data_IF_505392283099
#
_entry.id   IF_505392283099
#
_cell.length_a   1.000
_cell.length_b   1.000
_cell.length_c   1.000
_cell.angle_alpha   90.00
_cell.angle_beta   90.00
_cell.angle_gamma   90.00
#
_symmetry.space_group_name_H-M   'P 1'
#
loop_
_entity.id
_entity.type
_entity.pdbx_description
1 polymer ?
#
# COMPACT_ATOMS: atom_id res chain seq x y z
N UNK A 1 13.67 -11.86 17.21
CA UNK A 1 13.01 -11.32 15.86
C UNK A 1 11.61 -12.25 15.47
N UNK A 2 10.65 -11.25 15.22
CA UNK A 2 9.22 -12.02 15.15
C UNK A 2 9.08 -12.02 13.52
N UNK A 3 9.08 -13.04 13.25
CA UNK A 3 8.59 -13.42 12.35
C UNK A 3 7.26 -13.78 11.29
N UNK A 4 6.56 -12.51 10.48
CA UNK A 4 5.46 -12.55 10.02
C UNK A 4 5.55 -13.24 8.58
N UNK A 5 4.25 -14.16 8.77
CA UNK A 5 4.02 -15.31 7.41
C UNK A 5 3.37 -13.40 6.68
N UNK A 6 3.88 -13.87 5.19
CA UNK A 6 3.37 -12.77 4.05
C UNK A 6 3.01 -13.87 3.21
N UNK A 7 1.50 -13.01 2.63
CA UNK A 7 0.85 -13.60 1.17
C UNK A 7 0.28 -12.42 0.79
N UNK A 8 0.14 -12.94 -0.35
CA UNK A 8 -0.84 -11.79 -1.43
C UNK A 8 -2.32 -12.18 -0.58
N UNK A 9 -3.17 -10.69 -0.25
CA UNK A 9 -4.41 -10.81 -0.08
C UNK A 9 -5.52 -11.36 -1.49
N UNK A 10 -6.91 -12.40 -0.78
CA UNK A 10 -7.95 -12.70 -0.78
C UNK A 10 -9.10 -12.05 -0.56
N UNK A 11 -9.84 -12.15 -1.47
CA UNK A 11 -11.41 -11.92 -0.82
C UNK A 11 -11.45 -12.39 0.50
N UNK A 12 -11.06 -13.49 1.05
CA UNK A 12 -11.47 -14.32 2.36
C UNK A 12 -10.79 -13.18 3.58
N UNK A 13 -9.61 -12.27 3.12
CA UNK A 13 -9.24 -11.74 4.17
C UNK A 13 -9.48 -9.80 3.89
N UNK A 14 -11.07 -10.09 3.51
CA UNK A 14 -11.31 -8.61 3.90
C UNK A 14 -11.99 -8.18 5.52
N UNK A 15 -12.29 -9.50 5.85
CA UNK A 15 -13.05 -8.78 7.39
C UNK A 15 -11.71 -8.39 7.73
N UNK A 16 -10.64 -9.48 8.10
CA UNK A 16 -9.96 -9.05 8.81
C UNK A 16 -8.79 -7.74 8.47
N UNK A 17 -8.41 -7.53 6.90
CA UNK A 17 -8.28 -6.08 6.74
C UNK A 17 -8.87 -4.81 6.87
N UNK A 18 -9.97 -5.37 6.52
CA UNK A 18 -11.26 -4.20 7.36
C UNK A 18 -10.78 -3.71 9.08
N UNK A 19 -10.24 -4.65 9.60
CA UNK A 19 -10.63 -4.74 11.37
C UNK A 19 -9.21 -4.11 11.23
N UNK A 20 -8.00 -3.59 10.48
CA UNK A 20 -6.98 -2.67 10.31
C UNK A 20 -7.16 -1.70 10.05
N UNK A 21 -7.65 -1.81 9.01
CA UNK A 21 -8.20 -0.13 8.52
C UNK A 21 -8.73 0.59 9.38
N UNK A 22 -9.93 -0.09 10.47
CA UNK A 22 -10.31 0.30 11.18
C UNK A 22 -9.81 1.03 12.53
N UNK A 23 -8.44 0.21 12.82
CA UNK A 23 -7.98 0.73 14.10
C UNK A 23 -6.71 1.98 13.38
N UNK A 24 -6.60 1.89 12.23
CA UNK A 24 -5.41 2.71 11.82
C UNK A 24 -5.90 4.10 11.21
N UNK A 25 -7.54 3.89 11.07
CA UNK A 25 -8.02 4.79 10.40
C UNK A 25 -7.96 6.37 10.25
N UNK A 26 -7.22 6.86 11.40
CA UNK A 26 -6.68 8.33 11.23
C UNK A 26 -5.46 8.19 10.56
N UNK A 27 -4.41 7.50 10.11
CA UNK A 27 -3.44 7.32 9.76
C UNK A 27 -3.01 7.28 8.63
N UNK A 28 -3.86 6.97 7.89
CA UNK A 28 -4.36 6.15 6.22
C UNK A 28 -4.96 7.43 5.55
N UNK A 29 -4.98 7.48 4.28
CA UNK A 29 -5.69 8.44 3.50
C UNK A 29 -7.02 7.83 3.36
N UNK A 30 -8.06 7.12 4.13
CA UNK A 30 -9.02 6.73 4.04
C UNK A 30 -9.89 6.93 5.02
N UNK A 31 -11.03 7.83 4.55
CA UNK A 31 -12.13 8.42 5.29
C UNK A 31 -13.38 7.35 5.80
N UNK A 32 -13.33 7.15 7.06
CA UNK A 32 -14.92 6.28 7.60
C UNK A 32 -15.64 7.33 8.42
N UNK A 33 -15.83 8.34 7.75
CA UNK A 33 -16.67 8.88 8.39
C UNK A 33 -18.07 8.96 8.19
N UNK A 34 -18.62 8.93 7.05
CA UNK A 34 -20.02 9.04 6.53
C UNK A 34 -20.14 6.84 6.14
N UNK A 35 -21.13 6.46 6.71
CA UNK A 35 -21.84 5.02 5.87
C UNK A 35 -21.42 5.21 3.89
N UNK A 36 -20.93 6.56 3.24
CA UNK A 36 -20.88 6.79 2.04
C UNK A 36 -19.31 6.18 1.94
N UNK A 37 -18.91 7.00 2.67
CA UNK A 37 -17.56 6.47 2.68
C UNK A 37 -16.55 5.43 3.16
N UNK A 38 -17.41 4.89 4.12
CA UNK A 38 -17.40 3.41 4.39
C UNK A 38 -17.26 2.37 3.46
N UNK A 39 -18.55 2.60 2.62
CA UNK A 39 -18.88 1.96 1.51
C UNK A 39 -17.74 1.84 0.24
N UNK A 40 -17.42 3.01 -0.16
CA UNK A 40 -16.50 3.54 -0.79
C UNK A 40 -14.54 2.74 -0.69
N UNK A 41 -14.33 2.96 1.06
CA UNK A 41 -13.44 2.18 1.38
C UNK A 41 -13.43 0.63 1.08
N UNK A 42 -14.74 0.14 1.21
CA UNK A 42 -14.97 -1.26 0.97
C UNK A 42 -14.35 -2.01 -0.25
N UNK A 43 -15.13 -0.75 -1.08
CA UNK A 43 -15.31 -1.24 -2.54
C UNK A 43 -13.81 -1.30 -2.87
N UNK A 44 -13.03 -0.47 -2.39
CA UNK A 44 -11.26 0.00 -2.94
C UNK A 44 -10.92 -0.77 -2.50
N UNK A 45 -11.26 -1.77 -1.31
CA UNK A 45 -10.40 -2.96 -0.68
C UNK A 45 -10.51 -4.46 -1.43
N UNK A 46 -11.71 -4.57 -1.90
CA UNK A 46 -12.50 -5.72 -2.84
C UNK A 46 -11.67 -5.07 -3.84
N UNK A 47 -11.80 -4.50 -4.48
CA UNK A 47 -10.25 -4.55 -5.81
C UNK A 47 -9.25 -4.76 -5.57
N UNK A 48 -8.72 -4.10 -4.17
CA UNK A 48 -7.11 -4.68 -4.84
C UNK A 48 -6.81 -6.02 -3.45
N UNK A 49 -8.18 -6.22 -3.18
CA UNK A 49 -7.94 -7.69 -3.17
C UNK A 49 -8.13 -8.56 -4.01
N UNK A 50 -8.91 -8.60 -5.25
CA UNK A 50 -8.75 -9.62 -6.47
C UNK A 50 -7.91 -9.41 -6.97
N UNK A 51 -6.92 -8.51 -7.04
CA UNK A 51 -5.63 -8.40 -7.99
C UNK A 51 -4.54 -9.56 -7.08
N UNK A 52 -3.30 -9.30 -8.10
CA UNK A 52 -2.12 -10.14 -7.26
C UNK A 52 -1.17 -8.86 -6.31
N UNK A 53 -1.78 -8.13 -6.65
CA UNK A 53 -0.11 -7.24 -5.68
C UNK A 53 -0.51 -6.74 -4.15
N UNK A 54 -1.12 -7.01 -3.54
CA UNK A 54 -1.75 -6.65 -2.11
C UNK A 54 -0.91 -7.73 -1.05
N UNK A 55 0.26 -7.94 -0.82
CA UNK A 55 0.49 -8.22 0.30
C UNK A 55 0.15 -8.21 1.67
N UNK A 56 -0.04 -9.11 2.37
CA UNK A 56 -0.25 -8.79 3.73
C UNK A 56 0.45 -9.66 4.86
N UNK A 57 0.54 -9.01 6.22
CA UNK A 57 1.57 -9.43 7.06
C UNK A 57 0.96 -10.33 8.11
N UNK A 58 1.00 -11.56 8.16
CA UNK A 58 0.16 -12.05 9.63
C UNK A 58 0.59 -12.25 10.88
N UNK A 59 0.17 -12.24 11.59
CA UNK A 59 1.01 -12.82 12.92
C UNK A 59 -0.32 -13.87 13.26
N UNK A 60 -0.63 -15.17 13.34
CA UNK A 60 -1.07 -15.77 13.81
C UNK A 60 -2.30 -15.73 12.80
N UNK A 61 -3.95 -15.67 13.30
CA UNK A 61 -4.44 -15.44 12.23
C UNK A 61 -5.02 -14.05 11.87
N UNK A 62 -4.15 -13.43 12.67
CA UNK A 62 -4.27 -11.21 12.74
C UNK A 62 -3.65 -11.28 11.68
N UNK A 63 -4.33 -9.83 10.91
CA UNK A 63 -3.49 -9.05 9.82
C UNK A 63 -3.35 -7.89 10.90
N UNK A 64 -1.95 -7.70 10.65
CA UNK A 64 -0.98 -6.99 11.36
C UNK A 64 -0.20 -5.94 10.22
N UNK A 65 -0.68 -5.97 8.86
CA UNK A 65 -0.06 -5.32 8.01
C UNK A 65 -0.51 -5.44 7.06
N UNK A 66 -0.78 -4.36 6.05
CA UNK A 66 -1.25 -4.09 4.41
C UNK A 66 -0.54 -4.15 3.32
N UNK A 67 -0.13 -3.72 2.07
CA UNK A 67 -0.31 -2.49 1.27
C UNK A 67 -1.25 -3.22 0.16
N UNK A 68 -2.33 -2.51 -0.07
CA UNK A 68 -3.61 -2.16 -1.03
C UNK A 68 -2.94 -2.13 -2.49
N UNK A 69 -3.04 -2.34 -3.23
CA UNK A 69 -2.03 -1.97 -4.29
C UNK A 69 -3.33 -2.15 -5.52
N UNK A 70 -3.57 -1.41 -6.56
CA UNK A 70 -4.04 -2.01 -7.91
C UNK A 70 -3.40 -1.53 -9.09
N UNK A 71 -3.64 -2.16 -10.15
CA UNK A 71 -3.10 -1.57 -11.54
C UNK A 71 -3.61 -0.20 -11.83
N UNK A 72 -3.10 0.98 -12.44
CA UNK A 72 -3.57 1.92 -12.86
C UNK A 72 -4.07 1.59 -14.20
N UNK A 73 -5.44 1.79 -14.51
CA UNK A 73 -6.25 1.49 -15.75
C UNK A 73 -6.28 2.18 -16.84
N UNK A 74 -5.75 3.95 -16.21
CA UNK A 74 -5.17 5.21 -17.42
C UNK A 74 -4.25 4.56 -18.53
N UNK A 75 -3.39 4.26 -16.95
CA UNK A 75 -1.94 3.80 -17.90
C UNK A 75 -1.64 2.20 -18.84
N UNK A 76 -2.67 1.51 -17.98
CA UNK A 76 -2.65 0.60 -18.82
C UNK A 76 -3.64 0.42 -20.70
N UNK A 77 -4.89 1.23 -20.40
CA UNK A 77 -5.90 1.24 -21.21
C UNK A 77 -5.05 2.19 -22.47
N UNK A 78 -4.85 3.09 -21.77
CA UNK A 78 -4.05 4.46 -22.72
C UNK A 78 -3.12 4.23 -23.44
N UNK A 79 -1.44 4.03 -22.07
CA UNK A 79 -0.87 3.75 -23.02
C UNK A 79 -0.23 2.51 -23.23
N UNK A 80 -0.93 1.90 -22.64
CA UNK A 80 -0.04 0.21 -22.77
C UNK A 80 1.03 -0.15 -21.44
N UNK A 81 1.02 0.85 -20.91
CA UNK A 81 2.36 0.71 -19.78
C UNK A 81 1.38 0.08 -18.63
N UNK A 82 2.15 -1.07 -17.94
CA UNK A 82 1.82 -1.32 -16.56
C UNK A 82 2.04 -0.54 -15.13
N UNK A 83 1.09 -0.02 -14.80
CA UNK A 83 1.83 0.88 -13.23
C UNK A 83 1.10 0.30 -12.33
N UNK A 84 1.13 0.50 -11.22
CA UNK A 84 0.57 0.24 -9.57
C UNK A 84 0.34 1.63 -8.95
N UNK A 85 -1.05 1.59 -8.65
CA UNK A 85 -1.51 2.83 -7.19
C UNK A 85 -1.43 2.23 -5.91
N UNK A 86 -0.86 2.71 -4.80
CA UNK A 86 -0.82 1.64 -3.59
C UNK A 86 -2.08 2.78 -3.08
N UNK A 87 -2.92 1.89 -2.61
CA UNK A 87 -4.44 2.72 -2.36
C UNK A 87 -4.37 3.13 -0.32
N UNK A 88 -3.64 2.27 0.29
CA UNK A 88 -2.99 2.15 1.34
C UNK A 88 -2.41 1.34 1.83
N UNK A 89 -1.39 1.91 2.76
CA UNK A 89 -0.27 1.02 3.53
C UNK A 89 -0.30 1.44 5.25
N UNK A 90 -0.49 0.26 5.67
CA UNK A 90 -0.93 0.46 7.17
C UNK A 90 -0.29 -0.83 7.69
N UNK A 91 0.22 -0.32 9.13
CA UNK A 91 0.48 -1.65 9.81
C UNK A 91 0.36 -1.39 11.17
N UNK A 92 -0.24 -2.31 11.91
CA UNK A 92 -0.88 -2.09 13.30
C UNK A 92 0.08 -1.94 14.30
N UNK A 93 -0.34 -0.18 15.01
CA UNK A 93 0.65 -0.03 15.94
C UNK A 93 1.84 -0.56 16.64
N UNK A 94 0.98 -1.72 16.99
CA UNK A 94 1.98 -2.46 17.94
C UNK A 94 3.00 -3.26 17.34
N UNK A 95 3.00 -3.52 15.84
CA UNK A 95 3.32 -3.95 14.75
C UNK A 95 4.78 -3.08 14.26
N UNK A 96 4.30 -1.89 14.17
CA UNK A 96 5.06 -0.70 13.83
C UNK A 96 6.93 -0.94 14.28
N UNK A 97 7.99 -0.31 13.34
CA UNK A 97 9.23 -0.21 13.94
C UNK A 97 10.25 -1.63 13.27
N UNK A 98 9.69 -2.75 13.23
CA UNK A 98 9.65 -3.58 13.20
C UNK A 98 10.29 -4.46 11.80
N UNK A 99 9.96 -3.50 10.74
CA UNK A 99 10.52 -4.20 8.93
C UNK A 99 8.81 -4.39 8.43
N UNK A 100 7.61 -4.63 9.18
CA UNK A 100 6.88 -4.75 8.73
C UNK A 100 6.48 -4.63 7.26
N UNK A 101 6.10 -3.15 7.38
CA UNK A 101 6.18 -2.65 6.09
C UNK A 101 6.83 -2.60 4.53
N UNK A 102 8.19 -2.35 5.24
CA UNK A 102 9.50 -2.72 4.35
C UNK A 102 9.51 -3.67 3.75
N UNK A 103 9.00 -4.34 4.68
CA UNK A 103 9.02 -6.37 4.05
C UNK A 103 8.11 -6.29 2.95
N UNK A 104 6.26 -5.60 3.35
CA UNK A 104 5.50 -5.81 2.37
C UNK A 104 5.66 -5.09 0.81
N UNK A 105 6.29 -3.70 1.40
CA UNK A 105 6.78 -2.73 -0.25
C UNK A 105 7.65 -3.66 -1.00
N UNK A 106 8.66 -4.37 -0.27
CA UNK A 106 9.89 -5.07 -1.22
C UNK A 106 9.10 -6.32 -1.93
N UNK A 107 8.25 -6.76 -1.34
CA UNK A 107 7.41 -8.01 -2.02
C UNK A 107 6.48 -7.24 -3.52
N UNK A 108 5.95 -5.91 -3.30
CA UNK A 108 5.40 -5.41 -3.94
C UNK A 108 6.12 -5.10 -5.10
N UNK A 109 7.39 -4.45 -4.52
CA UNK A 109 8.60 -4.11 -5.74
C UNK A 109 8.79 -4.88 -6.64
N UNK A 110 8.48 -6.23 -6.75
CA UNK A 110 9.15 -7.55 -7.49
C UNK A 110 8.22 -7.40 -8.61
N UNK A 111 7.11 -6.25 -8.17
CA UNK A 111 6.04 -6.28 -9.83
C UNK A 111 6.84 -6.08 -10.99
N UNK A 112 7.74 -5.29 -10.60
CA UNK A 112 8.75 -4.64 -11.74
C UNK A 112 7.91 -3.84 -12.40
N UNK A 113 7.63 -2.70 -12.25
CA UNK A 113 6.58 -1.82 -12.54
C UNK A 113 6.75 -0.43 -11.79
N UNK A 114 6.32 0.76 -12.32
CA UNK A 114 6.06 1.95 -11.51
C UNK A 114 5.18 1.90 -10.64
N UNK A 115 5.51 2.29 -9.06
CA UNK A 115 4.32 2.39 -8.45
C UNK A 115 3.87 4.01 -7.42
N UNK A 116 2.93 4.44 -7.06
CA UNK A 116 2.60 5.28 -7.02
C UNK A 116 1.92 5.00 -5.26
N UNK A 117 2.06 6.13 -4.04
CA UNK A 117 1.45 6.32 -3.21
C UNK A 117 1.61 7.50 -2.82
N UNK A 118 -0.02 7.80 -2.35
CA UNK A 118 0.01 9.14 -1.32
C UNK A 118 0.15 9.06 -0.27
N UNK A 119 0.89 10.27 0.55
CA UNK A 119 0.97 10.00 1.86
C UNK A 119 0.42 11.16 2.85
N UNK A 120 -0.75 10.85 3.63
CA UNK A 120 -1.25 11.90 4.57
C UNK A 120 -0.61 12.71 5.00
N UNK A 121 -1.04 14.11 5.16
CA UNK A 121 0.11 15.05 5.74
C UNK A 121 0.32 14.98 7.30
N UNK A 122 -0.69 13.68 7.98
CA UNK A 122 -0.79 13.92 9.47
C UNK A 122 -0.17 12.65 9.73
N UNK A 123 0.37 11.91 8.83
CA UNK A 123 1.04 10.60 8.58
C UNK A 123 2.13 10.46 9.74
N UNK A 124 0.99 9.21 11.13
CA UNK A 124 2.12 8.62 12.56
C UNK A 124 2.38 7.19 11.95
N UNK A 125 2.69 6.70 11.08
CA UNK A 125 3.25 5.54 10.39
C UNK A 125 4.45 5.37 10.20
N UNK A 126 5.33 6.88 10.28
CA UNK A 126 6.59 6.85 9.62
C UNK A 126 6.83 6.48 8.00
N UNK A 127 5.72 6.67 7.21
CA UNK A 127 5.84 6.03 5.86
C UNK A 127 6.64 7.00 5.18
N UNK A 128 7.14 8.31 5.40
CA UNK A 128 7.82 8.88 4.10
C UNK A 128 9.37 8.24 4.11
N UNK A 129 9.64 7.97 5.44
CA UNK A 129 11.28 7.36 5.45
C UNK A 129 10.99 5.84 5.33
N UNK A 130 10.09 5.18 5.51
CA UNK A 130 10.20 3.49 4.91
C UNK A 130 10.59 3.72 3.62
N UNK A 131 9.68 4.47 2.73
CA UNK A 131 9.27 4.48 1.28
C UNK A 131 10.32 4.85 0.70
N UNK A 132 11.33 6.17 1.68
CA UNK A 132 12.90 6.82 0.79
C UNK A 132 13.33 5.35 1.09
N UNK A 133 13.13 4.71 1.71
CA UNK A 133 14.27 3.56 2.13
C UNK A 133 14.20 2.26 1.12
N UNK A 134 12.79 2.14 0.54
CA UNK A 134 12.64 0.98 -0.26
C UNK A 134 12.94 1.87 -1.67
N UNK A 135 13.52 3.21 -2.01
CA UNK A 135 13.60 3.77 -3.14
C UNK A 135 12.95 4.46 -3.54
N UNK A 136 11.54 4.84 -3.22
CA UNK A 136 10.78 6.07 -3.32
C UNK A 136 11.26 7.11 -3.29
N UNK A 137 10.75 8.02 -4.36
CA UNK A 137 10.86 9.21 -4.22
C UNK A 137 10.20 10.34 -4.37
N UNK A 138 10.01 11.55 -4.10
CA UNK A 138 9.07 12.50 -3.70
C UNK A 138 8.96 13.08 -5.01
N UNK A 139 7.53 12.71 -5.60
CA UNK A 139 7.16 13.14 -7.03
C UNK A 139 6.16 14.45 -6.77
N UNK A 140 5.11 14.79 -5.81
CA UNK A 140 4.82 16.13 -5.80
C UNK A 140 4.20 15.86 -4.17
N UNK A 141 3.89 17.38 -3.45
CA UNK A 141 3.86 17.48 -2.32
C UNK A 141 2.35 18.91 -1.69
N UNK A 142 1.54 18.47 -1.34
CA UNK A 142 0.88 19.71 -0.78
C UNK A 142 0.19 20.28 0.62
N UNK A 143 -1.11 20.27 0.43
CA UNK A 143 -1.51 20.30 1.98
C UNK A 143 -1.81 19.54 2.76
N UNK A 144 -2.87 18.10 1.45
CA UNK A 144 -3.05 16.99 2.42
C UNK A 144 -2.22 16.43 2.08
N UNK A 145 -0.75 16.25 1.75
CA UNK A 145 -0.06 15.13 1.89
C UNK A 145 0.93 15.17 0.60
N UNK A 146 1.60 14.28 0.44
CA UNK A 146 2.75 13.83 -0.33
C UNK A 146 2.65 13.17 -1.09
N UNK A 147 2.82 12.73 -2.68
CA UNK A 147 2.98 11.64 -3.77
C UNK A 147 4.16 11.05 -3.73
N UNK A 148 4.28 10.04 -3.41
CA UNK A 148 5.97 9.14 -3.64
C UNK A 148 5.67 8.61 -4.80
N UNK A 149 6.95 8.11 -5.47
CA UNK A 149 6.95 7.11 -6.99
C UNK A 149 8.17 6.14 -6.41
N UNK A 150 7.82 5.25 -7.27
CA UNK A 150 9.30 3.79 -7.86
C UNK A 150 8.87 3.84 -8.70
N UNK A 151 10.05 3.75 -9.27
CA UNK A 151 9.78 3.59 -10.96
C UNK A 151 11.83 2.00 -10.90
N UNK A 152 11.12 0.95 -11.69
CA UNK A 152 12.39 -0.13 -11.39
C UNK A 152 13.23 -0.04 -12.81
N UNK A 153 12.88 1.03 -13.15
CA UNK A 153 13.79 1.38 -14.46
C UNK A 153 14.91 2.11 -13.94
N UNK A 154 15.62 2.36 -12.99
CA UNK A 154 16.54 2.32 -12.66
C UNK A 154 17.54 1.36 -13.12
N UNK A 155 17.26 0.42 -12.92
CA UNK A 155 18.06 -0.89 -13.58
C UNK A 155 18.15 -1.01 -14.68
N UNK A 156 16.70 -0.84 -15.36
CA UNK A 156 15.69 -1.49 -16.74
C UNK A 156 16.68 -0.44 -17.71
N UNK A 157 16.36 1.17 -17.07
CA UNK A 157 16.66 2.12 -18.13
C UNK A 157 17.96 2.29 -19.00
N UNK A 158 19.28 1.78 -18.11
CA UNK A 158 20.57 1.87 -18.41
C UNK A 158 20.43 0.42 -19.27
N UNK A 159 19.31 -0.38 -19.01
CA UNK A 159 19.56 -1.36 -20.22
C UNK A 159 19.26 -1.67 -21.60
N UNK A 160 18.62 -0.36 -21.90
CA UNK A 160 17.56 -0.10 -22.84
C UNK A 160 19.03 0.96 -23.91
#
# INVERSE_FOLDING_TARGET
MIEHAQRTASLNDIEKIWTLIKLVADDVPISLASEAEQEKALTELMECCTGPHSPIALDGADVVGVVLAKRDLLDWGLRNVESFNISLAAVSPAHRGKGVLKSLLSELLQANAPIYIGVKAADAQGLPDELKSCGFSLAASGEQGELYKWEPAAAEAKAA
#
